data_IF_817817178218
#
_entry.id   IF_817817178218
#
_cell.length_a   1.000
_cell.length_b   1.000
_cell.length_c   1.000
_cell.angle_alpha   90.00
_cell.angle_beta   90.00
_cell.angle_gamma   90.00
#
_symmetry.space_group_name_H-M   'P 1'
#
loop_
_entity.id
_entity.type
_entity.pdbx_description
1 polymer ?
#
# COMPACT_ATOMS: atom_id res chain seq x y z
N UNK A 1 11.09 13.58 -4.38
CA UNK A 1 10.09 12.77 -3.20
C UNK A 1 10.61 11.89 -2.69
N UNK A 2 10.37 12.03 -1.23
CA UNK A 2 10.70 11.73 -0.11
C UNK A 2 9.90 10.36 0.38
N UNK A 3 10.11 9.65 1.46
CA UNK A 3 9.59 8.70 1.70
C UNK A 3 8.26 9.02 2.53
N UNK A 4 8.61 9.98 3.30
CA UNK A 4 7.49 10.88 4.02
C UNK A 4 6.62 11.53 3.26
N UNK A 5 6.64 12.22 2.20
CA UNK A 5 5.65 12.26 1.10
C UNK A 5 4.79 11.43 0.52
N UNK A 6 5.76 10.71 -0.06
CA UNK A 6 5.17 9.46 -1.06
C UNK A 6 3.94 8.74 0.01
N UNK A 7 4.77 8.25 1.45
CA UNK A 7 3.01 8.37 2.39
C UNK A 7 2.07 8.88 2.69
N UNK A 8 2.36 10.26 2.62
CA UNK A 8 1.05 11.15 2.75
C UNK A 8 0.32 11.26 1.87
N UNK A 9 1.02 11.07 0.57
CA UNK A 9 0.46 11.17 -0.69
C UNK A 9 -0.60 9.89 -0.84
N UNK A 10 -0.19 8.86 -0.49
CA UNK A 10 -1.15 7.44 -0.75
C UNK A 10 -2.06 7.88 0.42
N UNK A 11 -1.70 7.93 1.41
CA UNK A 11 -2.50 8.35 2.62
C UNK A 11 -3.95 8.90 2.23
N UNK A 12 -3.68 10.34 1.80
CA UNK A 12 -5.07 11.26 1.12
C UNK A 12 -5.31 10.51 0.04
N UNK A 13 -4.44 10.12 -0.34
CA UNK A 13 -5.21 9.70 -1.87
C UNK A 13 -6.46 8.56 -1.52
N UNK A 14 -6.39 8.00 -0.11
CA UNK A 14 -7.10 6.67 0.04
C UNK A 14 -7.92 7.38 1.11
N UNK A 15 -8.06 8.86 1.36
CA UNK A 15 -8.75 9.33 2.13
C UNK A 15 -8.78 9.23 3.86
N UNK A 16 -7.52 8.41 3.79
CA UNK A 16 -7.40 8.43 5.19
C UNK A 16 -6.58 9.57 5.93
N UNK A 17 -7.02 9.75 7.55
CA UNK A 17 -6.59 10.73 8.44
C UNK A 17 -5.17 10.04 9.00
N UNK A 18 -4.65 10.92 9.39
CA UNK A 18 -3.49 9.89 10.38
C UNK A 18 -3.69 9.08 11.31
N UNK A 19 -4.80 9.58 11.87
CA UNK A 19 -5.48 8.73 13.33
C UNK A 19 -6.12 7.26 12.53
N UNK A 20 -6.68 7.55 11.22
CA UNK A 20 -6.93 6.13 10.81
C UNK A 20 -5.75 5.14 10.21
N UNK A 21 -4.75 5.77 10.03
CA UNK A 21 -3.63 4.89 9.41
C UNK A 21 -2.87 4.46 10.52
N UNK A 22 -2.54 5.12 11.69
CA UNK A 22 -2.11 4.75 12.89
C UNK A 22 -2.74 3.47 13.70
N UNK A 23 -4.11 3.75 13.67
CA UNK A 23 -4.94 2.61 14.20
C UNK A 23 -4.68 1.89 13.42
N UNK A 24 -4.68 1.15 12.15
CA UNK A 24 -4.23 0.15 11.58
C UNK A 24 -3.00 -0.21 11.81
N UNK A 25 -1.96 0.27 11.53
CA UNK A 25 -0.72 -0.02 11.73
C UNK A 25 -0.14 -0.30 13.29
N UNK A 26 -1.30 0.28 14.06
CA UNK A 26 -0.30 -0.02 15.71
C UNK A 26 0.43 1.44 15.96
N UNK A 27 0.48 2.31 15.70
CA UNK A 27 1.48 3.41 15.53
C UNK A 27 0.50 4.36 16.26
N UNK A 28 1.19 5.86 16.58
CA UNK A 28 0.63 6.93 16.92
C UNK A 28 0.03 7.97 16.12
N UNK A 29 -0.91 9.05 16.48
CA UNK A 29 -0.48 9.73 15.09
C UNK A 29 0.25 10.63 14.88
N UNK A 30 0.95 10.90 16.13
CA UNK A 30 2.34 11.51 16.02
C UNK A 30 3.66 11.36 15.72
N UNK A 31 3.14 9.85 15.55
CA UNK A 31 4.15 8.94 14.71
C UNK A 31 4.35 8.87 13.31
N UNK A 32 2.78 8.47 12.87
CA UNK A 32 2.68 8.90 11.40
C UNK A 32 3.08 10.19 10.98
N UNK A 33 2.60 11.57 11.53
CA UNK A 33 3.16 13.03 11.43
C UNK A 33 4.23 12.95 11.24
N UNK A 34 5.24 12.72 12.23
CA UNK A 34 6.81 12.89 12.16
C UNK A 34 7.66 11.69 10.86
N UNK A 35 6.81 10.61 10.52
CA UNK A 35 7.27 9.73 9.40
C UNK A 35 7.02 10.66 8.17
N UNK A 36 5.88 11.14 7.80
CA UNK A 36 5.24 12.31 6.69
C UNK A 36 6.11 13.72 6.94
N UNK A 37 6.76 13.36 8.03
CA UNK A 37 7.69 15.06 7.62
C UNK A 37 9.16 14.67 7.66
N UNK A 38 9.64 13.86 7.38
CA UNK A 38 10.47 13.16 7.12
C UNK A 38 11.37 13.57 8.67
N UNK A 39 11.04 13.52 10.04
CA UNK A 39 11.44 14.20 11.11
C UNK A 39 12.25 12.29 11.25
N UNK A 40 11.07 11.26 10.90
CA UNK A 40 11.15 10.21 11.63
C UNK A 40 11.46 9.09 10.10
N UNK A 41 12.65 8.24 10.70
CA UNK A 41 12.05 6.94 9.83
C UNK A 41 11.51 5.92 10.24
N UNK A 42 10.53 5.39 9.57
CA UNK A 42 10.02 4.22 10.24
C UNK A 42 10.90 2.86 10.17
N UNK A 43 10.40 1.69 11.48
CA UNK A 43 11.48 0.34 11.39
C UNK A 43 10.75 -0.05 9.90
N UNK A 44 11.40 -0.81 10.20
CA UNK A 44 11.27 -2.22 9.23
C UNK A 44 10.22 -2.64 9.35
N UNK A 45 9.23 -3.33 10.15
CA UNK A 45 8.29 -3.91 10.51
C UNK A 45 7.29 -2.64 10.25
N UNK A 46 7.29 -1.06 11.13
CA UNK A 46 6.28 -0.58 10.19
C UNK A 46 6.23 0.09 8.95
N UNK A 47 7.41 0.13 8.49
CA UNK A 47 6.99 0.63 6.80
C UNK A 47 6.76 -0.98 6.15
N UNK A 48 6.90 -1.91 6.43
CA UNK A 48 5.75 -3.19 5.89
C UNK A 48 4.65 -3.27 6.21
N UNK A 49 4.23 -2.89 7.29
CA UNK A 49 2.57 -2.59 7.60
C UNK A 49 2.45 -1.60 7.10
N UNK A 50 2.72 -0.56 6.61
CA UNK A 50 2.20 0.98 6.15
C UNK A 50 2.87 0.83 4.65
N UNK A 51 3.01 -0.10 4.25
CA UNK A 51 2.57 -0.58 2.69
C UNK A 51 2.21 -1.54 2.62
N UNK A 52 1.42 -2.30 3.45
CA UNK A 52 0.41 -3.15 3.22
C UNK A 52 -0.42 -2.47 3.50
N UNK A 53 -0.74 -1.53 4.41
CA UNK A 53 -2.12 -0.95 4.18
C UNK A 53 -2.52 0.00 3.44
N UNK A 54 -1.64 0.31 3.20
CA UNK A 54 -1.66 1.64 1.66
C UNK A 54 -1.76 1.14 0.12
N UNK A 55 -1.80 -0.28 0.13
CA UNK A 55 -1.65 -0.71 -0.92
C UNK A 55 -0.50 -0.76 -1.79
N UNK A 56 0.71 -0.29 -1.44
CA UNK A 56 1.87 -0.23 -2.62
C UNK A 56 2.92 -1.15 -1.92
N UNK A 57 4.26 -1.40 -2.13
CA UNK A 57 5.05 -2.05 -2.35
C UNK A 57 5.97 -1.29 -1.40
N UNK A 58 6.72 -1.72 -0.47
CA UNK A 58 7.80 -1.06 0.41
C UNK A 58 8.93 -0.32 -0.46
N UNK A 59 9.71 -0.86 -1.69
CA UNK A 59 10.21 -0.45 -2.36
C UNK A 59 9.36 1.00 -3.31
N UNK A 60 8.35 0.74 -3.54
CA UNK A 60 7.92 1.92 -4.21
C UNK A 60 7.76 2.99 -2.63
N UNK A 61 7.73 3.13 -1.54
CA UNK A 61 7.47 3.97 -0.12
C UNK A 61 9.09 4.68 -0.38
N UNK A 62 9.89 3.51 -0.59
CA UNK A 62 11.54 4.13 -0.27
C UNK A 62 11.74 4.90 -1.83
N UNK A 63 11.90 4.19 -2.89
CA UNK A 63 12.40 4.85 -3.87
C UNK A 63 11.67 5.81 -4.61
N UNK A 64 10.42 5.41 -4.52
CA UNK A 64 9.10 6.23 -5.39
C UNK A 64 9.06 5.32 -6.86
N UNK A 65 9.82 4.11 -7.16
CA UNK A 65 9.58 2.90 -8.30
C UNK A 65 8.62 2.53 -7.79
N UNK A 66 7.71 1.89 -8.90
CA UNK A 66 6.79 0.73 -9.07
C UNK A 66 7.62 -0.39 -9.15
N UNK A 67 7.06 -0.93 -8.40
CA UNK A 67 7.38 -2.63 -8.31
C UNK A 67 6.95 -3.39 -9.46
N UNK A 68 7.63 -3.43 -10.52
CA UNK A 68 7.13 -4.24 -11.41
C UNK A 68 7.13 -5.44 -12.00
N UNK A 69 7.17 -6.46 -10.81
CA UNK A 69 7.58 -7.60 -10.44
C UNK A 69 6.35 -8.37 -10.55
N UNK A 70 4.70 -7.80 -10.56
CA UNK A 70 3.95 -7.97 -11.32
C UNK A 70 3.19 -6.79 -12.19
N UNK A 71 3.20 -7.46 -13.56
CA UNK A 71 2.69 -6.49 -14.48
C UNK A 71 0.96 -6.28 -14.08
N UNK A 72 0.17 -7.13 -13.96
CA UNK A 72 -1.00 -7.24 -13.08
C UNK A 72 -1.25 -6.21 -12.02
N UNK A 73 -0.04 -6.42 -11.07
CA UNK A 73 -0.39 -4.88 -10.05
C UNK A 73 -0.13 -3.67 -10.86
N UNK A 74 0.87 -3.57 -11.80
CA UNK A 74 0.61 -2.32 -12.59
C UNK A 74 -0.17 -2.17 -13.35
N UNK A 75 -0.93 -2.96 -13.96
CA UNK A 75 -2.04 -2.33 -14.86
C UNK A 75 -3.23 -1.76 -13.78
N UNK A 76 -3.05 -2.40 -12.54
CA UNK A 76 -4.85 -1.88 -12.10
C UNK A 76 -4.10 -0.76 -11.49
N UNK A 77 -3.59 -0.52 -10.95
CA UNK A 77 -2.73 1.04 -10.64
C UNK A 77 -2.98 1.85 -11.49
N UNK A 78 -2.64 1.33 -12.83
CA UNK A 78 -2.23 2.52 -14.12
C UNK A 78 -3.69 2.29 -14.43
N UNK A 79 -4.59 2.06 -14.24
CA UNK A 79 -6.07 2.23 -14.54
C UNK A 79 -6.90 2.91 -14.25
N UNK A 80 -7.27 4.21 -14.87
CA UNK A 80 -7.90 5.08 -14.89
C UNK A 80 -9.66 4.98 -14.63
N UNK A 81 -10.13 3.79 -14.76
CA UNK A 81 -11.59 3.89 -14.59
C UNK A 81 -11.90 2.91 -13.33
N UNK A 82 -11.03 2.79 -12.58
CA UNK A 82 -11.05 2.02 -10.88
C UNK A 82 -11.03 2.77 -10.28
N UNK A 83 -11.90 2.83 -9.34
CA UNK A 83 -11.94 4.32 -8.29
C UNK A 83 -10.53 3.41 -7.27
N UNK A 84 -10.14 4.02 -6.64
CA UNK A 84 -8.88 4.30 -5.50
C UNK A 84 -9.17 2.90 -4.40
N UNK A 85 -10.25 2.57 -3.84
CA UNK A 85 -10.75 1.98 -2.61
C UNK A 85 -10.32 0.22 -3.62
N UNK A 86 -11.16 0.40 -4.65
CA UNK A 86 -10.85 -1.12 -5.80
C UNK A 86 -10.24 -1.15 -6.37
N UNK A 87 -8.72 -0.46 -6.40
CA UNK A 87 -7.41 -0.78 -6.88
C UNK A 87 -6.60 -0.88 -5.78
N UNK A 88 -6.94 -0.50 -4.82
CA UNK A 88 -6.20 -1.20 -3.40
C UNK A 88 -6.64 -2.99 -3.12
N UNK A 89 -8.09 -2.80 -3.27
CA UNK A 89 -8.18 -3.99 -2.78
C UNK A 89 -8.03 -5.16 -3.99
N UNK A 90 -7.80 -4.92 -5.22
CA UNK A 90 -7.17 -5.50 -5.91
C UNK A 90 -5.55 -5.91 -6.10
N UNK A 91 -5.02 -4.76 -5.48
CA UNK A 91 -3.79 -5.20 -5.50
C UNK A 91 -3.53 -6.05 -4.53
N UNK A 92 -4.35 -5.59 -3.30
CA UNK A 92 -4.18 -6.50 -2.03
C UNK A 92 -4.54 -8.16 -2.55
N UNK A 93 -5.50 -8.16 -3.56
CA UNK A 93 -5.45 -9.83 -3.81
C UNK A 93 -5.08 -10.35 -4.82
N UNK A 94 -3.96 -9.60 -5.30
CA UNK A 94 -3.22 -10.15 -6.34
C UNK A 94 -2.01 -10.60 -5.28
N UNK A 95 -1.78 -9.40 -4.31
CA UNK A 95 -0.75 -10.25 -3.46
C UNK A 95 -1.07 -11.40 -2.94
N UNK A 96 -2.07 -11.16 -2.15
CA UNK A 96 -2.61 -12.38 -1.35
C UNK A 96 -2.71 -13.84 -2.47
N UNK A 97 -2.86 -13.75 -3.32
CA UNK A 97 -2.73 -15.26 -4.23
C UNK A 97 -1.48 -14.77 -4.86
N UNK A 98 -0.61 -14.46 -4.69
CA UNK A 98 0.96 -14.39 -5.19
C UNK A 98 1.56 -15.31 -3.76
N UNK A 99 1.28 -14.78 -3.00
CA UNK A 99 2.19 -15.12 -1.18
C UNK A 99 1.08 -16.45 -1.36
N UNK A 100 0.27 -16.89 -1.67
CA UNK A 100 -0.56 -18.02 -1.44
C UNK A 100 -0.50 -18.90 -2.71
N UNK A 101 0.61 -19.35 -2.91
CA UNK A 101 0.57 -20.01 -4.62
C UNK A 101 0.23 -21.02 -5.01
N UNK A 102 0.34 -22.06 -3.59
CA UNK A 102 -0.32 -23.18 -3.50
C UNK A 102 -1.84 -23.39 -3.30
N UNK A 103 -2.94 -22.30 -3.17
CA UNK A 103 -4.05 -22.17 -2.97
C UNK A 103 -4.54 -22.26 -4.50
N UNK A 104 -5.26 -23.48 -5.04
CA UNK A 104 -5.93 -23.28 -6.06
C UNK A 104 -6.79 -22.45 -5.70
N UNK A 105 -6.84 -21.35 -7.77
CA UNK A 105 -8.13 -20.83 -7.54
C UNK A 105 -9.20 -21.57 -8.00
N UNK A 106 -10.03 -21.02 -7.06
CA UNK A 106 -11.86 -21.73 -7.58
C UNK A 106 -12.04 -21.45 -8.02
N UNK A 107 -12.70 -23.05 -9.18
CA UNK A 107 -13.40 -22.63 -10.42
C UNK A 107 -14.70 -21.12 -10.12
N UNK A 108 -14.74 -21.04 -9.31
CA UNK A 108 -16.22 -19.94 -9.13
C UNK A 108 -15.46 -18.82 -9.35
N UNK A 109 -14.12 -18.54 -9.31
CA UNK A 109 -13.93 -17.11 -9.58
C UNK A 109 -14.63 -17.07 -11.75
N UNK A 110 -15.45 -15.90 -11.42
CA UNK A 110 -16.05 -15.76 -12.50
C UNK A 110 -15.05 -15.44 -13.79
N UNK A 111 -15.39 -15.93 -14.99
CA UNK A 111 -14.70 -15.20 -15.69
C UNK A 111 -14.83 -13.62 -16.20
#
# INVERSE_FOLDING_TARGET
MTLGHRLRSRRQALKLSQFELAEAVRLTPQHISAIEQDKRAPSLSSLAKLADELGVTTDYLITGKEDIVTDTIATIKADKKLKLEVKKALVTLVHSLHDSASIEMPEALPD
#
